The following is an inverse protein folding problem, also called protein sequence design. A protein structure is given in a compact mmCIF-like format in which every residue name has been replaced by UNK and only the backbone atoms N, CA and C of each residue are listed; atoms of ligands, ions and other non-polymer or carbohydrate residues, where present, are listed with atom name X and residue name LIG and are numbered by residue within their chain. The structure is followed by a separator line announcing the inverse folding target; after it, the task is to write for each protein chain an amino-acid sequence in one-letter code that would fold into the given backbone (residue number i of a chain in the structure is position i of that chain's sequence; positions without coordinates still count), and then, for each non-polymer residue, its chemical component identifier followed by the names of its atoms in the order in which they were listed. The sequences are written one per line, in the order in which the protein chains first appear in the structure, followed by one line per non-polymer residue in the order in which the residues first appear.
data_IF_267315381021
#
_entry.id   IF_267315381021
#
_cell.length_a   1.000
_cell.length_b   1.000
_cell.length_c   1.000
_cell.angle_alpha   90.00
_cell.angle_beta   90.00
_cell.angle_gamma   90.00
#
_symmetry.space_group_name_H-M   'P 1'
#
loop_
_entity.id
_entity.type
_entity.pdbx_description
1 polymer ?
#
# COMPACT_ATOMS: atom_id res chain seq x y z
N UNK A 1 -37.56 59.16 -36.95
CA UNK A 1 -36.40 59.65 -35.12
C UNK A 1 -37.48 59.77 -34.01
N UNK A 2 -36.82 59.51 -33.26
CA UNK A 2 -35.56 58.97 -32.31
C UNK A 2 -36.35 57.48 -31.97
N UNK A 3 -35.63 56.61 -31.19
CA UNK A 3 -34.61 56.14 -31.01
C UNK A 3 -34.21 56.03 -29.21
N UNK A 4 -34.36 54.72 -29.03
CA UNK A 4 -33.65 54.07 -27.65
C UNK A 4 -34.47 53.97 -26.62
N UNK A 5 -34.55 53.14 -25.54
CA UNK A 5 -33.80 52.59 -24.78
C UNK A 5 -34.14 51.60 -23.86
N UNK A 6 -33.24 50.51 -23.86
CA UNK A 6 -33.06 49.56 -22.16
C UNK A 6 -34.16 48.92 -22.11
N UNK A 7 -33.79 47.76 -21.15
CA UNK A 7 -33.11 47.10 -20.43
C UNK A 7 -33.59 46.00 -20.39
N UNK A 8 -32.73 44.40 -19.90
CA UNK A 8 -32.22 43.45 -19.31
C UNK A 8 -33.54 42.65 -18.77
N UNK A 9 -33.17 41.30 -19.17
CA UNK A 9 -32.95 40.42 -17.90
C UNK A 9 -32.40 38.79 -18.61
N UNK A 10 -31.23 38.97 -18.12
CA UNK A 10 -30.48 37.51 -18.05
C UNK A 10 -31.04 36.42 -16.92
N UNK A 11 -31.74 35.20 -17.90
CA UNK A 11 -31.33 34.11 -16.94
C UNK A 11 -30.17 32.97 -17.05
N UNK A 12 -28.99 33.33 -17.06
CA UNK A 12 -28.12 32.33 -17.36
C UNK A 12 -28.66 30.94 -16.15
N UNK A 13 -28.98 29.60 -16.79
CA UNK A 13 -28.81 28.71 -16.35
C UNK A 13 -27.21 28.16 -16.56
N UNK A 14 -26.24 28.40 -16.13
CA UNK A 14 -25.13 27.55 -16.27
C UNK A 14 -25.25 26.33 -15.35
N UNK A 15 -25.67 25.15 -15.82
CA UNK A 15 -24.91 24.00 -15.38
C UNK A 15 -23.94 23.65 -15.28
N UNK A 16 -23.42 23.77 -13.75
CA UNK A 16 -21.68 22.92 -12.95
C UNK A 16 -22.41 21.96 -14.06
N UNK A 17 -21.76 21.51 -15.10
CA UNK A 17 -21.83 20.13 -15.70
C UNK A 17 -19.96 19.94 -15.03
N UNK A 18 -19.63 19.17 -13.69
CA UNK A 18 -18.51 18.76 -13.30
C UNK A 18 -17.91 17.88 -14.14
N UNK A 19 -16.96 18.27 -15.78
CA UNK A 19 -16.49 17.40 -15.98
C UNK A 19 -15.44 16.64 -15.20
N UNK A 20 -15.80 14.93 -15.34
CA UNK A 20 -15.34 14.25 -14.53
C UNK A 20 -13.47 14.35 -15.43
N UNK A 21 -12.54 14.51 -14.95
CA UNK A 21 -11.68 14.39 -16.01
C UNK A 21 -11.62 12.68 -15.32
N UNK A 22 -11.16 11.64 -16.76
CA UNK A 22 -11.30 10.58 -16.65
C UNK A 22 -9.46 10.05 -15.98
N UNK A 23 -9.70 9.46 -14.85
CA UNK A 23 -9.32 8.94 -14.24
C UNK A 23 -8.08 8.35 -14.97
N UNK A 24 -6.55 8.58 -15.49
CA UNK A 24 -5.90 7.65 -16.13
C UNK A 24 -5.88 5.80 -15.62
N UNK A 25 -6.13 5.37 -16.77
CA UNK A 25 -6.44 3.51 -16.36
C UNK A 25 -5.08 3.31 -15.97
N UNK A 26 -4.61 2.49 -15.07
CA UNK A 26 -3.41 2.42 -14.11
C UNK A 26 -3.11 1.63 -15.83
N UNK A 27 -1.30 1.78 -15.53
CA UNK A 27 -0.62 1.69 -16.39
C UNK A 27 -0.23 0.06 -16.95
N UNK A 28 -0.29 -0.40 -17.71
CA UNK A 28 0.22 -1.42 -18.41
C UNK A 28 1.34 -2.01 -17.00
N UNK A 29 1.00 -2.81 -16.31
CA UNK A 29 1.47 -3.06 -14.77
C UNK A 29 2.80 -4.33 -15.56
N UNK A 30 3.53 -3.78 -16.13
CA UNK A 30 5.22 -3.83 -16.62
C UNK A 30 5.39 -5.70 -15.97
N UNK A 31 6.53 -6.40 -16.56
CA UNK A 31 6.92 -7.50 -16.44
C UNK A 31 7.19 -7.55 -14.93
N UNK A 32 6.49 -8.39 -13.94
CA UNK A 32 6.63 -8.92 -12.50
C UNK A 32 8.13 -8.66 -12.21
N UNK A 33 8.21 -8.02 -11.62
CA UNK A 33 9.86 -8.42 -10.83
C UNK A 33 10.31 -9.61 -10.60
N UNK A 34 11.03 -10.59 -10.67
CA UNK A 34 11.31 -11.58 -10.02
C UNK A 34 10.89 -11.15 -8.27
N UNK A 35 10.71 -12.28 -7.54
CA UNK A 35 10.14 -12.01 -6.23
C UNK A 35 10.95 -13.45 -5.05
N UNK A 36 12.21 -12.92 -4.69
CA UNK A 36 13.44 -13.82 -4.47
C UNK A 36 13.26 -14.26 -3.52
N UNK A 37 12.68 -13.09 -2.29
CA UNK A 37 12.53 -12.96 -0.81
C UNK A 37 10.93 -12.67 -0.99
N UNK A 38 10.07 -12.58 0.40
CA UNK A 38 9.00 -12.61 0.79
C UNK A 38 9.04 -11.24 1.61
N UNK A 39 8.54 -10.18 1.82
CA UNK A 39 8.74 -9.04 2.88
C UNK A 39 7.68 -8.68 3.27
N UNK A 40 7.25 -8.05 4.42
CA UNK A 40 6.38 -7.56 5.31
C UNK A 40 6.74 -6.59 6.33
N UNK A 41 5.77 -5.61 6.25
CA UNK A 41 5.58 -4.86 7.31
C UNK A 41 5.25 -5.37 8.77
N UNK A 42 5.93 -5.00 9.94
CA UNK A 42 5.35 -5.11 11.36
C UNK A 42 6.04 -4.45 12.43
N UNK A 43 5.34 -4.33 13.87
CA UNK A 43 6.00 -3.52 14.58
C UNK A 43 7.49 -3.95 15.09
N UNK A 44 8.41 -2.86 15.50
CA UNK A 44 10.01 -3.40 15.50
C UNK A 44 10.03 -3.77 17.00
N UNK A 45 9.19 -4.42 17.56
CA UNK A 45 9.19 -4.78 18.50
C UNK A 45 9.78 -6.88 18.31
N UNK A 46 9.31 -7.11 17.13
CA UNK A 46 10.00 -8.20 16.96
C UNK A 46 11.33 -8.54 16.69
N UNK A 47 11.84 -7.66 16.85
CA UNK A 47 13.68 -7.29 16.73
C UNK A 47 13.58 -7.97 17.54
N UNK A 48 13.53 -7.71 18.86
CA UNK A 48 14.05 -8.09 20.04
C UNK A 48 13.97 -9.56 20.27
N UNK A 49 12.96 -10.34 20.35
CA UNK A 49 12.72 -11.37 19.88
C UNK A 49 13.45 -12.32 19.26
N UNK A 50 13.56 -11.75 17.65
CA UNK A 50 14.67 -12.27 16.82
C UNK A 50 15.91 -12.04 17.07
N UNK A 51 16.52 -11.64 17.54
CA UNK A 51 17.87 -11.03 17.79
C UNK A 51 18.41 -11.79 19.29
N UNK A 52 17.51 -12.18 20.45
CA UNK A 52 17.55 -13.14 21.19
C UNK A 52 18.05 -14.74 20.89
N UNK A 53 17.32 -14.94 19.72
CA UNK A 53 17.48 -15.78 18.86
C UNK A 53 15.76 -16.74 19.30
N UNK A 54 14.61 -16.02 19.25
CA UNK A 54 13.30 -16.66 19.60
C UNK A 54 13.08 -16.85 18.00
N UNK A 55 11.86 -17.41 17.65
CA UNK A 55 10.85 -18.18 16.07
C UNK A 55 10.07 -16.71 17.08
N UNK A 56 9.94 -16.00 15.70
CA UNK A 56 8.62 -14.98 15.32
C UNK A 56 8.20 -15.63 14.36
N UNK A 57 6.64 -16.17 14.74
CA UNK A 57 5.83 -16.65 13.69
C UNK A 57 4.65 -15.77 13.24
N UNK A 58 4.46 -15.14 12.72
CA UNK A 58 3.23 -13.94 11.74
C UNK A 58 2.08 -15.03 11.18
N UNK A 59 1.11 -14.71 12.24
CA UNK A 59 -0.17 -15.30 11.87
C UNK A 59 -0.96 -14.61 11.20
N UNK A 60 -1.88 -15.29 9.97
CA UNK A 60 -2.70 -14.38 9.38
C UNK A 60 -4.09 -14.39 10.37
N UNK A 61 -4.38 -15.37 11.13
CA UNK A 61 -5.31 -15.60 11.72
C UNK A 61 -5.47 -14.94 13.02
N UNK A 62 -4.58 -14.01 13.19
CA UNK A 62 -4.04 -12.92 14.62
C UNK A 62 -4.32 -11.41 14.04
N UNK A 63 -3.61 -11.42 12.52
CA UNK A 63 -3.23 -9.89 11.93
C UNK A 63 -3.21 -9.90 10.08
N UNK A 64 -3.94 -9.63 9.88
CA UNK A 64 -3.77 -9.16 7.98
C UNK A 64 -2.05 -8.95 8.01
N UNK A 65 -1.53 -9.51 7.07
CA UNK A 65 -0.19 -9.54 6.30
C UNK A 65 0.03 -9.13 5.08
N UNK A 66 0.21 -8.00 4.91
CA UNK A 66 0.94 -7.57 3.36
C UNK A 66 1.76 -7.96 2.81
N UNK A 67 2.09 -8.78 1.69
CA UNK A 67 3.63 -9.52 1.42
C UNK A 67 3.95 -8.56 0.61
N UNK A 68 5.53 -8.42 0.17
CA UNK A 68 5.80 -7.65 -1.07
C UNK A 68 7.04 -8.38 -1.24
N UNK A 69 7.03 -7.66 -2.85
CA UNK A 69 8.53 -8.70 -3.63
C UNK A 69 9.67 -8.40 -2.72
N UNK A 70 10.07 -6.58 -2.47
CA UNK A 70 11.23 -6.08 -2.54
C UNK A 70 10.90 -4.76 -0.93
N UNK A 71 11.97 -4.96 -0.29
CA UNK A 71 11.72 -4.09 1.06
C UNK A 71 11.52 -2.70 0.87
N UNK A 72 12.03 -2.42 -0.16
CA UNK A 72 11.40 -0.75 -0.69
C UNK A 72 9.59 -0.14 -1.21
N UNK A 73 9.19 -1.55 -1.98
CA UNK A 73 8.14 -1.28 -2.12
C UNK A 73 7.29 -1.63 -0.58
N UNK A 74 7.91 -2.60 0.32
CA UNK A 74 7.11 -2.38 2.05
C UNK A 74 7.02 -1.41 2.46
N UNK A 75 8.45 -0.78 2.77
CA UNK A 75 8.84 0.68 3.28
C UNK A 75 7.50 1.31 2.86
N UNK A 76 7.42 1.52 1.41
CA UNK A 76 6.65 2.91 0.41
C UNK A 76 5.08 2.44 1.03
N UNK A 77 5.13 1.36 1.24
CA UNK A 77 3.66 0.92 1.47
C UNK A 77 3.38 1.27 3.14
N UNK A 78 4.01 1.42 4.49
CA UNK A 78 3.69 1.23 5.59
C UNK A 78 3.72 3.10 5.65
N UNK A 79 4.84 3.43 4.98
CA UNK A 79 4.90 5.14 4.77
C UNK A 79 3.59 5.61 4.25
N UNK A 80 3.13 4.96 3.55
CA UNK A 80 1.72 5.47 2.33
C UNK A 80 0.54 5.12 3.60
N UNK A 81 0.60 3.80 4.15
CA UNK A 81 -0.53 3.78 5.29
C UNK A 81 -0.36 4.87 6.50
N UNK A 82 0.49 5.03 7.09
CA UNK A 82 0.90 5.92 7.86
C UNK A 82 0.07 7.54 7.61
N UNK A 83 0.82 7.99 6.18
CA UNK A 83 0.38 9.07 5.87
C UNK A 83 -1.35 9.18 5.48
N UNK A 84 -1.75 8.20 4.98
CA UNK A 84 -3.03 7.97 5.48
C UNK A 84 -3.74 7.63 6.87
N UNK A 85 -3.52 7.89 7.65
CA UNK A 85 -4.05 7.25 9.24
C UNK A 85 -4.65 5.98 8.98
N UNK A 86 -4.42 5.32 8.40
CA UNK A 86 -4.58 3.97 8.54
C UNK A 86 -3.89 2.94 9.12
N UNK A 87 -2.48 3.17 9.26
CA UNK A 87 -1.64 2.68 10.69
C UNK A 87 -1.44 3.75 11.33
N UNK A 88 -1.12 4.01 13.08
CA UNK A 88 -0.90 4.72 14.19
C UNK A 88 1.07 5.14 13.44
N UNK A 89 1.35 5.98 13.78
CA UNK A 89 2.50 6.47 14.13
C UNK A 89 3.22 5.64 15.00
N UNK A 90 3.89 5.08 14.78
CA UNK A 90 5.09 4.01 15.36
C UNK A 90 6.37 3.42 15.24
N UNK A 91 7.01 2.12 15.48
CA UNK A 91 8.14 1.83 15.16
C UNK A 91 7.72 0.75 13.91
N UNK A 92 7.94 1.06 12.83
CA UNK A 92 7.49 0.40 11.83
C UNK A 92 8.22 -0.91 11.35
N UNK A 93 8.92 -1.63 11.21
CA UNK A 93 10.07 -2.71 10.51
C UNK A 93 9.66 -3.56 9.38
N UNK A 94 10.51 -3.70 8.38
CA UNK A 94 10.53 -4.54 7.53
C UNK A 94 11.07 -5.82 7.75
N UNK A 95 10.13 -7.00 7.54
CA UNK A 95 11.19 -8.42 7.95
C UNK A 95 10.96 -9.06 6.53
N UNK A 96 11.98 -10.21 6.54
CA UNK A 96 11.90 -10.76 5.47
C UNK A 96 11.28 -12.54 5.98
N UNK A 97 10.27 -13.11 5.57
CA UNK A 97 9.59 -14.46 5.44
C UNK A 97 10.15 -15.56 4.94
N UNK A 98 10.23 -16.87 5.74
CA UNK A 98 10.78 -17.83 5.56
C UNK A 98 9.90 -18.70 3.97
N UNK A 99 10.10 -18.87 2.88
CA UNK A 99 9.51 -19.27 2.02
C UNK A 99 9.39 -18.40 0.88
N UNK A 100 8.48 -18.96 -0.16
CA UNK A 100 8.41 -18.28 -1.50
C UNK A 100 6.84 -17.69 -1.25
N UNK A 101 6.82 -16.31 -2.67
CA UNK A 101 5.46 -15.65 -2.75
C UNK A 101 4.28 -16.82 -2.91
N UNK A 102 4.37 -18.10 -3.78
CA UNK A 102 3.76 -18.59 -4.15
C UNK A 102 3.19 -19.64 -3.42
N UNK A 103 3.76 -20.15 -2.36
CA UNK A 103 3.66 -20.89 -1.21
C UNK A 103 3.17 -19.76 0.18
N UNK A 104 3.44 -18.70 0.18
CA UNK A 104 2.60 -17.27 1.54
C UNK A 104 1.24 -16.87 0.72
N UNK A 105 1.19 -16.46 -0.26
CA UNK A 105 0.51 -15.68 -0.63
C UNK A 105 -0.61 -16.42 -1.00
N UNK A 106 -1.76 -15.25 -0.39
CA UNK A 106 -2.95 -15.42 -1.13
C UNK A 106 -2.98 -14.12 -1.81
N UNK A 107 -3.13 -13.99 -3.67
CA UNK A 107 -3.41 -12.88 -4.33
C UNK A 107 -4.63 -12.31 -4.10
N UNK A 108 -4.39 -10.94 -4.15
CA UNK A 108 -4.85 -9.93 -4.38
C UNK A 108 -5.38 -8.82 -5.55
N UNK A 109 -6.81 -8.03 -5.74
CA UNK A 109 -6.39 -7.19 -7.14
C UNK A 109 -5.43 -6.40 -6.73
N UNK A 110 -5.37 -5.65 -8.23
CA UNK A 110 -4.06 -4.98 -8.18
C UNK A 110 -2.68 -5.10 -7.74
N UNK A 111 -2.03 -6.78 -7.98
CA UNK A 111 -0.89 -7.11 -7.49
C UNK A 111 -0.90 -7.06 -5.96
N UNK A 112 -1.84 -7.20 -5.11
CA UNK A 112 -1.22 -7.06 -3.43
C UNK A 112 -1.45 -8.41 -3.34
N UNK A 113 -0.38 -8.88 -2.47
CA UNK A 113 -0.31 -10.40 -1.54
C UNK A 113 -1.23 -10.43 0.13
N UNK A 114 -1.59 -11.04 -0.01
CA UNK A 114 -1.62 -11.07 1.66
C UNK A 114 -1.09 -12.14 2.26
N UNK A 115 -0.60 -12.45 3.43
CA UNK A 115 -0.39 -14.33 3.80
C UNK A 115 -1.40 -14.50 4.26
N UNK A 116 -1.16 -15.80 3.73
CA UNK A 116 -2.02 -16.90 3.65
C UNK A 116 -2.53 -18.13 4.29
N UNK A 117 -1.22 -18.44 5.01
CA UNK A 117 -0.99 -19.01 6.12
C UNK A 117 0.25 -18.73 6.83
N UNK A 118 0.80 -19.40 8.52
CA UNK A 118 1.34 -19.10 9.47
C UNK A 118 2.80 -19.11 8.50
N UNK A 119 3.68 -17.82 8.76
CA UNK A 119 5.11 -17.66 8.65
C UNK A 119 6.29 -17.49 9.42
N UNK A 120 7.70 -17.68 9.06
CA UNK A 120 8.19 -17.39 10.15
C UNK A 120 9.34 -16.17 9.56
N UNK A 121 9.26 -15.34 10.80
CA UNK A 121 10.58 -14.36 10.17
C UNK A 121 12.20 -14.54 10.36
N UNK A 122 12.47 -14.49 8.85
CA UNK A 122 14.04 -15.17 9.05
C UNK A 122 14.85 -13.45 9.60
N UNK A 123 15.08 -12.44 9.11
CA UNK A 123 15.22 -11.72 9.54
C UNK A 123 14.29 -9.90 9.36
N UNK A 124 14.97 -8.90 9.76
CA UNK A 124 14.80 -7.65 9.13
C UNK A 124 16.03 -6.63 8.35
N UNK A 125 15.02 -5.98 8.05
CA UNK A 125 15.84 -4.68 6.88
C UNK A 125 16.19 -4.10 7.87
N UNK A 126 17.88 -4.39 7.82
CA UNK A 126 18.63 -2.71 8.50
C UNK A 126 19.12 -1.68 7.68
N UNK A 127 18.60 -0.29 7.62
CA UNK A 127 17.81 0.21 7.29
C UNK A 127 19.54 0.91 6.79
N UNK A 128 20.23 0.99 5.81
CA UNK A 128 21.63 1.59 5.19
C UNK A 128 20.87 2.56 4.20
N UNK A 129 19.77 3.15 4.73
CA UNK A 129 19.47 4.20 3.67
C UNK A 129 20.57 5.75 3.51
#
# INVERSE_FOLDING_TARGET
MPKRLLLLACLALTACAKTQEPTPAPAPEGPAEPCPYVYVYAPGNYIIDIASGADVVLDPGASDFELFCSPGAARAAVNAAMAAGRLPRGDWRIYRLEGDLTDLAQPLPHRRYMLKRMAQVVDWVTENI
#
